data_IF_249645084255
#
_entry.id   IF_249645084255
#
_cell.length_a   1.000
_cell.length_b   1.000
_cell.length_c   1.000
_cell.angle_alpha   90.00
_cell.angle_beta   90.00
_cell.angle_gamma   90.00
#
_symmetry.space_group_name_H-M   'P 1'
#
loop_
_entity.id
_entity.type
_entity.pdbx_description
1 polymer ?
#
# COMPACT_ATOMS: atom_id res chain seq x y z
N UNK A 1 8.30 3.43 -11.30
CA UNK A 1 9.12 3.91 -10.47
C UNK A 1 10.42 2.89 -10.69
N UNK A 2 12.03 2.96 -10.80
CA UNK A 2 12.89 1.75 -10.12
C UNK A 2 12.98 1.65 -8.99
N UNK A 3 13.56 0.20 -8.31
CA UNK A 3 13.40 -0.33 -7.35
C UNK A 3 14.13 0.31 -6.68
N UNK A 4 15.29 1.04 -7.20
CA UNK A 4 16.24 1.54 -6.09
C UNK A 4 15.91 3.09 -5.55
N UNK A 5 14.97 3.77 -6.07
CA UNK A 5 14.34 5.05 -5.98
C UNK A 5 13.15 4.87 -4.78
N UNK A 6 12.62 3.72 -4.82
CA UNK A 6 11.71 3.54 -3.65
C UNK A 6 12.73 3.58 -2.42
N UNK A 7 13.50 2.44 -2.63
CA UNK A 7 14.64 1.98 -1.18
C UNK A 7 14.92 3.22 -0.81
N UNK A 8 15.56 4.13 -1.70
CA UNK A 8 15.91 5.42 -1.43
C UNK A 8 14.96 6.82 -0.67
N UNK A 9 13.72 6.20 -1.01
CA UNK A 9 12.74 7.33 -0.14
C UNK A 9 12.36 7.09 1.00
N UNK A 10 12.35 5.24 1.47
CA UNK A 10 11.80 5.18 2.26
C UNK A 10 12.84 4.60 3.57
N UNK A 11 14.27 4.04 3.18
CA UNK A 11 15.13 3.56 4.02
C UNK A 11 15.61 4.73 5.00
N UNK A 12 15.60 4.04 6.10
CA UNK A 12 15.87 4.88 7.26
C UNK A 12 17.55 5.51 7.35
N UNK A 13 18.45 4.69 6.83
CA UNK A 13 19.88 4.44 7.08
C UNK A 13 20.06 4.65 5.23
N UNK A 14 21.33 4.87 5.30
CA UNK A 14 22.42 4.83 4.08
C UNK A 14 22.21 3.23 3.54
N UNK A 15 22.24 2.08 4.18
CA UNK A 15 22.73 0.81 3.72
C UNK A 15 21.45 0.18 4.51
N UNK A 16 20.42 0.53 4.76
CA UNK A 16 18.56 -0.12 4.88
C UNK A 16 18.30 -0.50 3.57
N UNK A 17 17.65 -1.60 3.44
CA UNK A 17 17.11 -2.03 2.60
C UNK A 17 16.02 -3.30 2.88
N UNK A 18 15.70 -3.33 3.63
CA UNK A 18 14.98 -4.50 4.31
C UNK A 18 14.23 -3.85 6.16
N UNK A 19 14.33 -2.52 6.31
CA UNK A 19 13.19 -2.40 7.12
C UNK A 19 11.96 -2.30 6.56
N UNK A 20 10.87 -2.15 7.85
CA UNK A 20 9.79 -2.16 7.58
C UNK A 20 9.25 -1.38 6.83
N UNK A 21 9.79 0.39 6.70
CA UNK A 21 9.67 1.27 6.15
C UNK A 21 9.62 1.18 4.23
N UNK A 22 10.89 0.46 4.54
CA UNK A 22 11.50 -0.02 3.04
C UNK A 22 10.43 -0.98 2.24
N UNK A 23 10.13 -1.80 3.10
CA UNK A 23 8.76 -2.81 2.28
C UNK A 23 7.35 -2.40 2.56
N UNK A 24 7.07 -1.25 3.35
CA UNK A 24 5.84 -0.61 2.67
C UNK A 24 5.93 -0.33 2.08
N UNK A 25 7.08 0.81 1.71
CA UNK A 25 7.32 1.56 0.15
C UNK A 25 7.46 0.65 -1.06
N UNK A 26 7.62 -0.68 -1.44
CA UNK A 26 8.22 -1.42 -2.09
C UNK A 26 6.47 -2.12 -2.06
N UNK A 27 5.98 -2.34 -1.37
CA UNK A 27 4.79 -3.08 -1.44
C UNK A 27 3.26 -1.82 -2.19
N UNK A 28 3.76 -0.72 -1.68
CA UNK A 28 2.99 0.38 -2.11
C UNK A 28 2.94 0.56 -3.82
N UNK A 29 4.19 0.10 -3.74
CA UNK A 29 4.43 0.39 -5.60
C UNK A 29 4.18 -0.88 -6.48
N UNK A 30 4.08 -2.37 -5.56
CA UNK A 30 3.41 -3.22 -6.35
C UNK A 30 2.50 -3.41 -6.50
N UNK A 31 1.37 -2.85 -5.51
CA UNK A 31 0.11 -2.56 -5.29
C UNK A 31 -0.13 -1.90 -6.61
N UNK A 32 0.25 -0.31 -7.23
CA UNK A 32 0.18 0.71 -7.91
C UNK A 32 -0.05 -0.11 -9.37
N UNK A 33 1.30 -0.80 -9.79
CA UNK A 33 1.23 -1.67 -10.71
C UNK A 33 0.53 -3.07 -11.30
N UNK A 34 0.05 -3.18 -10.05
CA UNK A 34 -1.22 -4.71 -9.92
C UNK A 34 -2.52 -3.97 -10.81
N UNK A 35 -2.88 -2.81 -9.64
CA UNK A 35 -3.96 -1.53 -9.62
C UNK A 35 -4.05 -1.00 -11.70
N UNK A 36 -2.38 -0.70 -12.39
CA UNK A 36 -2.69 -0.49 -13.55
C UNK A 36 -3.04 -1.73 -14.25
N UNK A 37 -2.24 -2.94 -13.95
CA UNK A 37 -2.72 -4.62 -14.67
C UNK A 37 -4.16 -4.53 -14.79
N UNK A 38 -4.98 -4.60 -13.52
CA UNK A 38 -6.06 -5.02 -13.48
C UNK A 38 -7.07 -4.22 -14.42
N UNK A 39 -6.79 -2.78 -14.98
CA UNK A 39 -7.61 -1.75 -15.67
C UNK A 39 -7.22 -2.67 -17.00
N UNK A 40 -6.30 -3.42 -17.11
CA UNK A 40 -5.75 -3.41 -19.00
C UNK A 40 -6.43 -5.14 -18.96
N UNK A 41 -6.76 -5.58 -18.42
CA UNK A 41 -6.47 -7.39 -18.36
C UNK A 41 -7.77 -7.58 -18.91
N UNK A 42 -7.85 -8.50 -19.65
CA UNK A 42 -9.26 -8.90 -20.08
C UNK A 42 -9.57 -10.31 -19.84
N UNK A 43 -8.38 -11.37 -19.80
CA UNK A 43 -8.49 -13.08 -19.78
C UNK A 43 -9.03 -12.72 -17.82
N UNK A 44 -10.21 -13.63 -17.60
CA UNK A 44 -10.74 -13.41 -16.48
C UNK A 44 -9.85 -14.58 -15.26
N UNK A 45 -9.47 -15.36 -15.88
CA UNK A 45 -8.58 -16.70 -15.33
C UNK A 45 -7.38 -15.40 -14.41
N UNK A 46 -6.56 -14.45 -15.39
CA UNK A 46 -5.86 -13.44 -15.07
C UNK A 46 -5.94 -12.20 -14.23
N UNK A 47 -6.99 -12.05 -14.49
CA UNK A 47 -7.46 -10.94 -13.33
C UNK A 47 -8.17 -11.59 -11.87
N UNK A 48 -8.14 -12.85 -11.73
CA UNK A 48 -8.87 -13.08 -10.67
C UNK A 48 -7.42 -13.24 -9.92
N UNK A 49 -6.34 -14.02 -10.65
CA UNK A 49 -4.86 -13.81 -9.91
C UNK A 49 -4.65 -12.74 -9.55
N UNK A 50 -4.87 -11.63 -10.15
CA UNK A 50 -4.02 -10.42 -10.04
C UNK A 50 -4.80 -9.48 -8.74
N UNK A 51 -6.28 -9.59 -9.06
CA UNK A 51 -7.11 -9.16 -7.74
C UNK A 51 -6.73 -9.91 -6.15
N UNK A 52 -6.46 -11.47 -6.11
CA UNK A 52 -6.29 -11.78 -5.33
C UNK A 52 -4.87 -11.57 -4.49
N UNK A 53 -3.83 -11.50 -5.75
CA UNK A 53 -2.59 -11.06 -5.02
C UNK A 53 -2.44 -9.44 -4.76
N UNK A 54 -3.20 -8.87 -5.27
CA UNK A 54 -3.59 -7.28 -4.89
C UNK A 54 -4.44 -6.97 -3.81
N UNK A 55 -4.94 -8.07 -2.99
CA UNK A 55 -5.68 -7.84 -1.97
C UNK A 55 -4.82 -8.39 -0.70
N UNK A 56 -4.21 -9.40 -1.03
CA UNK A 56 -3.07 -10.20 -0.13
C UNK A 56 -1.97 -8.84 0.34
N UNK A 57 -1.39 -7.99 -1.02
CA UNK A 57 -0.36 -6.94 -0.73
C UNK A 57 -1.14 -6.06 -0.01
N UNK A 58 -2.29 -5.83 -0.31
CA UNK A 58 -2.75 -4.36 0.67
C UNK A 58 -3.04 -4.86 2.17
N UNK A 59 -3.26 -5.88 2.50
CA UNK A 59 -3.36 -6.65 3.71
C UNK A 59 -1.97 -7.08 4.43
N UNK A 60 -1.22 -7.18 3.48
CA UNK A 60 0.42 -7.04 4.52
C UNK A 60 0.70 -5.93 4.24
N UNK A 61 0.54 -5.07 3.64
CA UNK A 61 0.98 -3.38 3.84
C UNK A 61 0.13 -2.70 5.05
N UNK A 62 -1.12 -3.43 5.49
CA UNK A 62 -1.93 -2.25 6.61
C UNK A 62 -1.47 -2.95 7.75
N UNK A 63 -0.87 -4.36 7.70
CA UNK A 63 -0.49 -4.90 8.91
C UNK A 63 1.13 -4.75 9.09
N UNK A 64 1.85 -4.33 8.36
CA UNK A 64 3.18 -3.08 8.71
C UNK A 64 2.78 -2.09 9.07
N UNK A 65 1.93 -1.23 8.57
CA UNK A 65 1.39 0.27 9.03
C UNK A 65 0.99 -0.12 10.19
N UNK A 66 0.12 -0.68 10.79
CA UNK A 66 -0.87 -0.99 11.50
C UNK A 66 0.07 -1.58 12.87
N UNK A 67 1.30 -2.34 12.66
CA UNK A 67 2.43 -2.41 13.47
C UNK A 67 3.23 -1.31 13.63
N UNK A 68 3.65 -0.95 12.48
CA UNK A 68 4.38 1.29 12.29
C UNK A 68 3.93 1.59 13.51
N UNK A 69 2.33 2.01 13.73
CA UNK A 69 1.53 2.72 14.42
C UNK A 69 1.96 2.30 15.82
N UNK A 70 1.64 0.97 16.23
CA UNK A 70 1.92 0.84 17.74
C UNK A 70 2.97 1.03 18.14
N UNK A 71 4.37 0.81 17.36
CA UNK A 71 5.53 0.46 17.73
C UNK A 71 6.32 2.21 17.72
N UNK A 72 6.05 3.02 16.38
CA UNK A 72 6.72 4.82 16.04
C UNK A 72 6.20 5.08 15.60
N UNK A 73 5.10 5.76 16.33
CA UNK A 73 3.66 6.80 15.77
C UNK A 73 4.73 8.30 14.70
N UNK A 74 5.74 8.35 15.25
CA UNK A 74 6.04 10.12 14.20
C UNK A 74 7.17 8.82 13.23
N UNK A 75 7.32 7.70 12.95
CA UNK A 75 7.86 7.36 12.10
C UNK A 75 6.71 6.37 10.50
N UNK A 76 5.52 6.31 11.88
CA UNK A 76 4.40 5.62 11.33
C UNK A 76 3.91 7.40 9.91
N UNK A 77 3.92 8.21 10.76
CA UNK A 77 2.93 9.51 10.04
C UNK A 77 4.32 9.66 8.82
N UNK A 78 5.64 10.04 8.67
CA UNK A 78 6.40 10.08 7.88
C UNK A 78 6.16 8.97 6.90
N UNK A 79 5.82 7.71 6.98
CA UNK A 79 5.69 6.74 6.26
C UNK A 79 4.47 6.98 5.63
N UNK A 80 3.12 7.42 5.88
CA UNK A 80 1.91 7.72 5.42
C UNK A 80 2.50 8.73 4.18
N UNK A 81 2.86 10.48 4.96
CA UNK A 81 3.01 11.12 4.34
C UNK A 81 4.13 11.25 2.52
N UNK A 82 5.03 9.83 2.71
CA UNK A 82 5.55 9.29 1.82
C UNK A 82 4.90 8.50 0.80
N UNK A 83 3.76 7.71 1.54
CA UNK A 83 2.75 6.86 0.55
C UNK A 83 1.86 7.98 -0.22
N UNK A 84 1.40 9.11 0.78
CA UNK A 84 0.15 9.70 -0.24
C UNK A 84 0.95 10.71 -1.25
N UNK A 85 2.33 11.02 -1.35
CA UNK A 85 3.03 11.37 -2.15
C UNK A 85 3.34 10.62 -3.48
N UNK A 86 3.56 9.58 -3.21
CA UNK A 86 3.81 8.45 -4.35
C UNK A 86 2.29 7.95 -4.79
N UNK A 87 1.26 7.82 -4.31
CA UNK A 87 0.02 7.50 -5.01
C UNK A 87 -1.07 8.98 -4.79
N UNK A 88 -0.15 9.46 -5.82
CA UNK A 88 -1.44 11.26 -5.96
C UNK A 88 -2.31 10.92 -6.54
N UNK A 89 -2.44 9.86 -7.55
CA UNK A 89 -3.82 9.42 -7.55
C UNK A 89 -5.48 8.88 -7.04
N UNK A 90 -4.91 8.46 -5.42
CA UNK A 90 -5.67 7.41 -5.23
C UNK A 90 -5.70 8.00 -3.84
N UNK A 91 -6.88 9.25 -3.43
CA UNK A 91 -7.54 9.88 -2.23
C UNK A 91 -8.55 8.78 -1.68
N UNK A 92 -8.24 7.90 -0.99
CA UNK A 92 -8.76 6.86 0.17
C UNK A 92 -9.35 5.58 -0.14
N UNK A 93 -8.66 4.67 -0.51
CA UNK A 93 -8.22 3.54 -1.13
C UNK A 93 -7.87 2.52 -0.70
N UNK A 94 -6.67 3.20 0.48
CA UNK A 94 -5.84 2.42 1.07
C UNK A 94 -5.27 2.64 2.49
N UNK A 95 -5.89 3.18 2.77
CA UNK A 95 -5.57 3.97 4.66
C UNK A 95 -5.85 3.39 5.87
N UNK A 96 -4.87 2.95 6.75
CA UNK A 96 -4.57 1.99 7.80
C UNK A 96 -5.91 2.37 8.73
N UNK A 97 -6.11 0.83 9.60
CA UNK A 97 -7.82 0.54 10.16
C UNK A 97 -7.62 1.67 11.02
N UNK A 98 -6.68 2.31 11.91
CA UNK A 98 -6.58 2.92 12.65
C UNK A 98 -7.29 4.62 12.88
N UNK A 99 -7.17 4.93 11.16
CA UNK A 99 -8.62 6.10 11.35
C UNK A 99 -9.98 5.40 11.00
N UNK A 100 -10.22 4.47 11.26
CA UNK A 100 -11.38 3.97 11.31
C UNK A 100 -12.46 3.82 12.20
N UNK A 101 -12.61 5.03 12.95
CA UNK A 101 -14.18 5.50 13.79
C UNK A 101 -15.28 5.71 12.63
N UNK A 102 -15.18 5.98 12.01
CA UNK A 102 -15.86 6.30 10.63
C UNK A 102 -16.61 5.34 9.81
N UNK A 103 -17.90 4.86 10.10
CA UNK A 103 -18.59 3.92 9.11
C UNK A 103 -18.72 4.09 7.68
N UNK A 104 -18.06 5.88 7.08
CA UNK A 104 -17.88 5.90 5.44
C UNK A 104 -16.60 5.30 4.95
N UNK A 105 -15.86 4.67 5.39
CA UNK A 105 -14.60 4.37 4.61
C UNK A 105 -15.23 2.85 4.24
N UNK A 106 -15.82 2.15 4.68
CA UNK A 106 -16.05 0.93 4.37
C UNK A 106 -16.70 0.82 2.67
N UNK A 107 -16.83 2.03 1.79
CA UNK A 107 -16.83 1.83 0.53
C UNK A 107 -16.18 1.98 -0.34
N UNK A 108 -14.61 1.72 0.20
CA UNK A 108 -13.86 0.68 -0.53
C UNK A 108 -13.81 -0.46 -0.83
N UNK A 109 -14.15 -1.13 0.18
CA UNK A 109 -14.90 -2.49 0.05
C UNK A 109 -16.01 -2.87 -0.83
N UNK A 110 -16.74 -1.91 -0.99
CA UNK A 110 -17.83 -1.95 -2.01
C UNK A 110 -17.26 -2.19 -3.69
N UNK A 111 -16.43 -1.34 -3.84
CA UNK A 111 -15.37 -1.66 -5.37
C UNK A 111 -14.91 -3.44 -5.30
N UNK A 112 -14.61 -4.03 -3.85
CA UNK A 112 -14.37 -5.65 -4.33
C UNK A 112 -15.88 -6.50 -3.47
N UNK A 113 -16.87 -5.70 -4.08
CA UNK A 113 -18.15 -6.60 -3.09
C UNK A 113 -18.89 -6.69 -4.92
N UNK A 114 -18.69 -8.27 -5.65
CA UNK A 114 -20.08 -8.36 -6.55
C UNK A 114 -19.88 -7.46 -7.86
#
# INVERSE_FOLDING_TARGET
>A
MEKRDIITLFRLHKEDRGSICVEIGLLSETILFIEEKLKIVTNQSLFRQYRLEFIHLVKKRRELLDYLFLVNIPLYNKVIQRIEKLEKSVQGLYFPLHKHKNKSYLKSYKLLKF
#
